data_IF_780770974560
#
_entry.id   IF_780770974560
#
_cell.length_a   1.000
_cell.length_b   1.000
_cell.length_c   1.000
_cell.angle_alpha   90.00
_cell.angle_beta   90.00
_cell.angle_gamma   90.00
#
_symmetry.space_group_name_H-M   'P 1'
#
loop_
_entity.id
_entity.type
_entity.pdbx_description
1 polymer ?
#
# COMPACT_ATOMS: atom_id res chain seq x y z
N UNK A 1 -11.00 -23.81 8.79
CA UNK A 1 -9.30 -23.45 8.43
C UNK A 1 -8.81 -22.45 8.29
N UNK A 2 -8.70 -21.67 9.65
CA UNK A 2 -9.13 -20.54 9.95
C UNK A 2 -8.21 -18.72 9.41
N UNK A 3 -6.64 -20.01 9.18
CA UNK A 3 -5.43 -18.85 8.72
C UNK A 3 -6.20 -18.66 6.90
N UNK A 4 -6.55 -19.67 5.90
CA UNK A 4 -6.73 -19.25 4.96
C UNK A 4 -8.03 -17.69 5.27
N UNK A 5 -8.68 -17.38 5.76
CA UNK A 5 -9.81 -16.44 6.01
C UNK A 5 -9.19 -15.33 6.19
N UNK A 6 -7.96 -15.63 7.37
CA UNK A 6 -7.47 -14.45 8.07
C UNK A 6 -6.97 -14.03 6.85
N UNK A 7 -5.92 -14.60 6.33
CA UNK A 7 -5.01 -14.48 5.29
C UNK A 7 -5.80 -13.43 3.79
N UNK A 8 -7.07 -13.84 3.45
CA UNK A 8 -7.81 -13.53 2.83
C UNK A 8 -8.49 -11.61 3.23
N UNK A 9 -8.66 -11.65 4.34
CA UNK A 9 -9.17 -10.25 4.95
C UNK A 9 -7.99 -9.60 4.88
N UNK A 10 -6.67 -9.97 5.66
CA UNK A 10 -5.64 -9.27 5.74
C UNK A 10 -5.23 -8.60 4.06
N UNK A 11 -5.04 -9.08 3.81
CA UNK A 11 -5.03 -9.41 1.54
C UNK A 11 -6.03 -8.19 1.13
N UNK A 12 -7.11 -8.38 1.49
CA UNK A 12 -8.34 -7.54 0.87
C UNK A 12 -7.97 -6.13 1.79
N UNK A 13 -7.45 -6.01 2.80
CA UNK A 13 -7.78 -4.35 3.36
C UNK A 13 -5.96 -4.03 2.34
N UNK A 14 -4.97 -4.81 2.59
CA UNK A 14 -3.80 -4.53 2.36
C UNK A 14 -3.88 -3.73 0.65
N UNK A 15 -4.69 -4.41 -0.28
CA UNK A 15 -4.68 -4.35 -1.60
C UNK A 15 -5.72 -2.91 -2.00
N UNK A 16 -6.88 -2.63 -1.22
CA UNK A 16 -7.86 -1.47 -1.38
C UNK A 16 -7.20 -0.15 -0.51
N UNK A 17 -6.41 -0.71 0.50
CA UNK A 17 -5.54 0.55 0.80
C UNK A 17 -4.13 0.98 -0.10
N UNK A 18 -3.93 0.32 -1.23
CA UNK A 18 -2.62 0.27 -1.52
C UNK A 18 -1.24 0.40 -0.85
N UNK A 19 -1.22 -0.16 -0.23
CA UNK A 19 -0.63 -0.29 1.10
C UNK A 19 0.95 -1.25 1.08
N UNK A 20 1.75 -1.25 0.20
CA UNK A 20 3.02 -1.82 -0.74
C UNK A 20 3.92 -1.92 0.36
N UNK A 21 4.26 -1.02 1.29
CA UNK A 21 5.34 -1.55 2.30
C UNK A 21 4.69 -2.61 3.16
N UNK A 22 3.61 -2.58 3.89
CA UNK A 22 2.96 -2.81 4.69
C UNK A 22 2.39 -4.72 4.25
N UNK A 23 2.35 -5.22 2.83
CA UNK A 23 2.39 -6.02 2.17
C UNK A 23 3.51 -6.53 2.42
N UNK A 24 4.78 -6.31 2.08
CA UNK A 24 6.07 -6.72 1.76
C UNK A 24 6.13 -7.24 3.15
N UNK A 25 6.07 -6.38 4.46
CA UNK A 25 6.35 -6.66 5.59
C UNK A 25 5.48 -7.72 6.30
N UNK A 26 4.11 -7.55 5.90
CA UNK A 26 3.36 -9.20 6.47
C UNK A 26 3.87 -10.37 5.68
N UNK A 27 4.25 -10.16 4.47
CA UNK A 27 4.42 -11.62 3.52
C UNK A 27 5.56 -12.24 4.38
N UNK A 28 6.82 -11.09 4.82
CA UNK A 28 8.59 -11.82 5.24
C UNK A 28 8.14 -12.24 6.46
N UNK A 29 7.04 -11.07 7.47
CA UNK A 29 6.71 -12.27 9.05
C UNK A 29 6.08 -13.22 8.90
N UNK A 30 5.12 -13.72 8.35
CA UNK A 30 4.15 -14.56 7.87
C UNK A 30 4.79 -15.67 7.29
N UNK A 31 5.85 -15.23 6.84
CA UNK A 31 6.46 -16.41 5.50
C UNK A 31 6.22 -16.96 3.83
N UNK A 32 4.93 -15.49 3.64
CA UNK A 32 4.16 -15.65 2.83
C UNK A 32 4.81 -15.50 1.30
N UNK A 33 4.18 -16.05 -0.29
CA UNK A 33 5.07 -15.65 -1.09
C UNK A 33 4.98 -14.19 -1.34
N UNK A 34 5.67 -13.41 -1.53
CA UNK A 34 5.38 -11.81 -2.01
C UNK A 34 5.55 -12.20 -3.79
N UNK A 35 4.19 -11.39 -3.76
CA UNK A 35 3.49 -11.50 -5.68
C UNK A 35 4.25 -10.06 -6.18
N UNK A 36 6.02 -10.23 -6.72
CA UNK A 36 6.36 -8.87 -6.98
C UNK A 36 5.46 -8.21 -7.97
N UNK A 37 5.11 -8.75 -8.45
CA UNK A 37 3.50 -8.41 -9.32
C UNK A 37 3.01 -7.02 -8.56
N UNK A 38 2.38 -7.54 -7.91
CA UNK A 38 1.35 -6.85 -7.15
C UNK A 38 1.77 -5.85 -6.06
N UNK A 39 2.84 -6.22 -5.45
CA UNK A 39 3.74 -5.50 -4.46
C UNK A 39 4.16 -3.68 -5.64
N UNK A 40 4.66 -4.03 -6.83
CA UNK A 40 5.15 -2.85 -7.71
C UNK A 40 3.49 -2.23 -8.00
N UNK A 41 2.43 -2.35 -8.45
CA UNK A 41 1.28 -2.27 -8.74
C UNK A 41 0.82 -1.58 -7.67
N UNK A 42 0.77 -2.11 -6.28
CA UNK A 42 0.43 -1.22 -5.44
C UNK A 42 1.73 -0.04 -5.22
N UNK A 43 2.66 0.14 -5.14
CA UNK A 43 3.72 0.76 -5.38
C UNK A 43 3.52 2.16 -6.10
N UNK A 44 3.37 2.03 -7.16
CA UNK A 44 2.32 2.74 -8.42
C UNK A 44 1.82 3.40 -7.47
N UNK A 45 0.68 2.72 -8.11
CA UNK A 45 -0.85 3.97 -7.59
C UNK A 45 -0.45 4.55 -6.11
N UNK A 46 0.39 3.93 -5.28
CA UNK A 46 0.90 4.84 -3.43
C UNK A 46 1.60 5.87 -4.39
N UNK A 47 2.72 6.11 -4.96
CA UNK A 47 3.48 7.06 -5.28
C UNK A 47 2.58 8.03 -6.49
N UNK A 48 1.70 7.57 -7.16
CA UNK A 48 1.14 8.56 -8.23
C UNK A 48 -0.34 9.29 -6.88
N UNK A 49 -0.19 8.81 -5.85
CA UNK A 49 -1.35 9.50 -4.86
C UNK A 49 -0.54 10.30 -4.10
N UNK A 50 0.81 9.99 -3.52
CA UNK A 50 1.59 10.97 -3.05
C UNK A 50 2.17 12.38 -3.77
N UNK A 51 2.30 11.80 -5.01
CA UNK A 51 2.42 13.05 -6.24
C UNK A 51 1.23 14.16 -6.51
N UNK A 52 0.19 13.89 -6.13
CA UNK A 52 -0.93 14.72 -6.13
C UNK A 52 -0.91 15.53 -4.65
N UNK A 53 -0.94 14.83 -3.60
CA UNK A 53 -0.68 15.83 -2.42
C UNK A 53 0.47 16.67 -2.43
N UNK A 54 1.73 16.30 -3.22
CA UNK A 54 2.62 17.21 -3.53
C UNK A 54 2.37 18.20 -4.19
N UNK A 55 1.70 18.09 -5.60
CA UNK A 55 1.04 19.22 -6.30
C UNK A 55 0.25 20.28 -5.15
N UNK A 56 -0.69 19.65 -4.53
CA UNK A 56 -1.93 20.52 -3.68
C UNK A 56 -1.17 21.21 -2.18
N UNK A 57 0.17 20.73 -1.87
CA UNK A 57 0.65 21.70 -0.51
C UNK A 57 1.23 22.53 -1.26
N UNK A 58 1.73 22.81 -2.50
CA UNK A 58 2.39 23.64 -3.28
C UNK A 58 1.60 25.33 -3.47
N UNK A 59 0.07 24.67 -3.28
CA UNK A 59 -0.72 26.15 -3.55
C UNK A 59 -1.23 26.91 -1.92
N UNK A 60 -1.03 26.68 -0.82
CA UNK A 60 -1.06 26.96 0.52
C UNK A 60 -0.31 28.23 0.27
N UNK A 61 -0.92 29.37 0.72
CA UNK A 61 -0.54 31.12 0.36
C UNK A 61 0.22 30.89 2.08
N UNK A 62 1.69 31.14 1.69
CA UNK A 62 2.44 31.97 3.23
C UNK A 62 1.41 32.92 3.28
N UNK A 63 0.85 33.16 4.46
CA UNK A 63 0.07 34.43 5.07
C UNK A 63 1.26 35.11 5.41
N UNK A 64 1.85 35.99 4.92
CA UNK A 64 2.52 37.57 5.06
C UNK A 64 1.97 38.00 6.17
#
# INVERSE_FOLDING_TARGET
>A
NDNAQLKEQLFHGIKTGHMAPYYKEVCTDLGWPLDQKLYDDMTKVNQERLSKFEEDDSETPVWQ
#
